data_IF_716151170358
#
_entry.id   IF_716151170358
#
_cell.length_a   1.000
_cell.length_b   1.000
_cell.length_c   1.000
_cell.angle_alpha   90.00
_cell.angle_beta   90.00
_cell.angle_gamma   90.00
#
_symmetry.space_group_name_H-M   'P 1'
#
loop_
_entity.id
_entity.type
_entity.pdbx_description
1 polymer ?
#
# COMPACT_ATOMS: atom_id res chain seq x y z
N UNK A 1 42.65 14.26 -16.35
CA UNK A 1 41.13 13.46 -16.41
C UNK A 1 41.13 12.30 -16.26
N UNK A 2 40.33 11.99 -15.21
CA UNK A 2 39.82 10.76 -14.64
C UNK A 2 39.17 10.05 -14.92
N UNK A 3 39.35 8.39 -15.45
CA UNK A 3 38.33 7.73 -15.87
C UNK A 3 37.86 6.18 -15.01
N UNK A 4 36.53 6.13 -14.40
CA UNK A 4 36.74 4.89 -13.79
C UNK A 4 36.11 4.06 -14.63
N UNK A 5 36.75 2.75 -14.85
CA UNK A 5 36.32 1.81 -15.74
C UNK A 5 35.14 0.61 -14.71
N UNK A 6 34.64 0.58 -15.39
CA UNK A 6 33.67 -0.86 -14.04
C UNK A 6 33.65 -2.23 -15.14
N UNK A 7 33.86 -3.46 -14.26
CA UNK A 7 33.54 -4.29 -15.35
C UNK A 7 32.42 -4.84 -15.80
N UNK A 8 32.30 -4.91 -17.06
CA UNK A 8 30.72 -5.51 -17.26
C UNK A 8 29.85 -6.13 -16.70
N UNK A 9 30.08 -7.78 -16.16
CA UNK A 9 29.46 -8.34 -15.42
C UNK A 9 29.20 -7.87 -14.26
N UNK A 10 29.92 -6.83 -13.49
CA UNK A 10 29.71 -6.04 -11.92
C UNK A 10 28.98 -5.27 -12.40
N UNK A 11 28.84 -4.27 -13.88
CA UNK A 11 28.12 -3.00 -13.92
C UNK A 11 26.74 -3.85 -14.12
N UNK A 12 26.42 -5.16 -14.85
CA UNK A 12 25.24 -5.59 -15.52
C UNK A 12 24.64 -6.40 -14.04
N UNK A 13 25.40 -6.86 -13.64
CA UNK A 13 24.84 -7.36 -12.02
C UNK A 13 24.18 -6.09 -11.00
N UNK A 14 24.90 -5.18 -10.81
CA UNK A 14 24.12 -3.70 -10.12
C UNK A 14 22.95 -3.28 -10.67
N UNK A 15 22.95 -3.20 -12.43
CA UNK A 15 21.63 -3.07 -13.01
C UNK A 15 20.27 -3.62 -12.82
N UNK A 16 20.67 -5.32 -13.00
CA UNK A 16 19.81 -6.42 -12.27
C UNK A 16 19.25 -5.99 -10.86
N UNK A 17 20.50 -5.51 -9.82
CA UNK A 17 19.79 -5.75 -8.53
C UNK A 17 18.96 -4.07 -8.54
N UNK A 18 19.45 -3.05 -9.05
CA UNK A 18 18.75 -2.02 -8.80
C UNK A 18 17.06 -2.14 -9.68
N UNK A 19 17.10 -2.72 -10.74
CA UNK A 19 15.99 -2.83 -11.25
C UNK A 19 14.70 -4.43 -10.57
N UNK A 20 15.44 -5.16 -9.71
CA UNK A 20 14.75 -5.68 -9.34
C UNK A 20 14.59 -5.09 -7.24
N UNK A 21 15.38 -3.87 -7.21
CA UNK A 21 14.55 -2.93 -5.92
C UNK A 21 13.50 -2.26 -6.50
N UNK A 22 13.57 -1.58 -8.07
CA UNK A 22 12.31 -1.25 -8.08
C UNK A 22 10.82 -1.68 -8.14
N UNK A 23 11.09 -3.29 -9.16
CA UNK A 23 10.10 -3.71 -8.68
C UNK A 23 9.45 -3.94 -7.70
N UNK A 24 10.41 -4.43 -6.36
CA UNK A 24 9.92 -4.91 -5.12
C UNK A 24 9.49 -3.19 -4.77
N UNK A 25 10.02 -1.89 -4.60
CA UNK A 25 9.40 -0.69 -4.47
C UNK A 25 8.06 -0.88 -4.73
N UNK A 26 7.42 -0.68 -5.95
CA UNK A 26 5.96 -1.07 -6.74
C UNK A 26 5.17 -1.81 -6.14
N UNK A 27 5.60 -2.88 -5.81
CA UNK A 27 4.42 -4.18 -5.24
C UNK A 27 4.67 -3.60 -4.20
N UNK A 28 5.25 -2.79 -3.20
CA UNK A 28 4.89 -2.34 -1.87
C UNK A 28 4.00 -0.93 -1.66
N UNK A 29 4.11 -0.26 -2.87
CA UNK A 29 3.00 0.81 -3.42
C UNK A 29 1.75 0.05 -3.44
N UNK A 30 2.03 -1.33 -4.80
CA UNK A 30 0.39 -1.25 -5.36
C UNK A 30 -0.26 -1.97 -3.48
N UNK A 31 0.16 -2.47 -3.15
CA UNK A 31 -0.29 -3.52 -1.86
C UNK A 31 -0.53 -1.69 -0.91
N UNK A 32 -0.32 -1.06 -0.56
CA UNK A 32 -0.27 -0.25 0.28
C UNK A 32 -1.55 0.74 -0.33
N UNK A 33 -2.08 0.38 -1.76
CA UNK A 33 -3.27 1.31 -1.89
C UNK A 33 -4.28 0.26 -2.27
N UNK A 34 -3.88 -1.20 -1.98
CA UNK A 34 -5.06 -1.66 -1.91
C UNK A 34 -5.36 -1.34 -0.49
N UNK A 35 -5.04 -1.10 0.75
CA UNK A 35 -5.02 -0.92 1.85
C UNK A 35 -5.87 0.64 2.09
N UNK A 36 -6.29 1.24 0.82
CA UNK A 36 -7.87 1.93 1.40
C UNK A 36 -8.93 1.67 2.22
N UNK A 37 -8.67 1.44 3.59
CA UNK A 37 -9.12 1.93 4.62
C UNK A 37 -9.41 2.92 5.37
N UNK A 38 -8.70 4.07 4.30
CA UNK A 38 -8.45 5.97 4.44
C UNK A 38 -9.39 6.34 3.49
N UNK A 39 -10.56 5.63 3.29
CA UNK A 39 -12.28 6.72 3.22
C UNK A 39 -12.64 5.79 4.55
N UNK A 40 -12.81 6.91 5.18
CA UNK A 40 -13.51 6.91 6.17
C UNK A 40 -15.14 6.51 5.93
N UNK A 41 -15.70 5.79 7.01
CA UNK A 41 -16.89 5.47 5.98
C UNK A 41 -17.79 6.05 6.77
N UNK A 42 -19.07 6.51 6.54
CA UNK A 42 -19.87 7.53 6.71
C UNK A 42 -21.45 6.33 7.67
N UNK A 43 -21.77 7.00 8.30
CA UNK A 43 -23.27 5.80 8.88
C UNK A 43 -23.67 5.11 7.85
N UNK A 44 -23.90 5.71 7.00
CA UNK A 44 -25.08 4.95 5.82
C UNK A 44 -23.69 3.71 5.19
N UNK A 45 -22.80 3.74 4.92
CA UNK A 45 -21.69 3.06 4.56
C UNK A 45 -21.84 1.82 5.81
N UNK A 46 -21.99 2.03 6.71
CA UNK A 46 -21.45 1.15 8.12
C UNK A 46 -22.92 0.13 8.06
N UNK A 47 -24.33 1.34 8.00
CA UNK A 47 -25.64 0.53 7.89
C UNK A 47 -25.73 -0.38 7.31
N UNK A 48 -25.36 -0.14 5.90
CA UNK A 48 -25.18 -1.25 4.43
C UNK A 48 -24.20 -1.86 4.72
N UNK A 49 -22.69 -2.01 5.26
CA UNK A 49 -22.36 -3.37 5.03
C UNK A 49 -22.10 -4.48 6.41
N UNK A 50 -23.24 -3.41 7.59
CA UNK A 50 -22.68 -4.75 8.48
C UNK A 50 -24.58 -5.37 8.82
N UNK A 51 -25.77 -4.40 7.91
CA UNK A 51 -26.94 -5.03 7.62
C UNK A 51 -27.28 -4.47 8.72
N UNK A 52 -27.56 -3.31 9.12
CA UNK A 52 -27.97 -3.19 10.48
C UNK A 52 -28.56 -1.49 10.66
N UNK A 53 -28.99 -1.14 11.42
CA UNK A 53 -30.00 0.36 11.39
C UNK A 53 -28.99 1.39 12.11
N UNK A 54 -29.47 2.85 11.80
CA UNK A 54 -28.32 3.61 12.41
C UNK A 54 -28.39 3.50 14.21
N UNK A 55 -29.20 3.50 14.53
CA UNK A 55 -29.79 3.20 16.48
C UNK A 55 -28.76 2.05 16.68
N UNK A 56 -28.44 1.23 16.16
CA UNK A 56 -27.53 0.19 16.57
C UNK A 56 -26.27 0.38 16.32
N UNK A 57 -25.75 0.94 14.96
CA UNK A 57 -24.65 2.01 14.92
C UNK A 57 -24.09 2.59 16.07
N UNK A 58 -25.12 3.59 16.43
CA UNK A 58 -25.47 4.71 17.80
C UNK A 58 -24.77 3.76 19.52
N UNK A 59 -25.68 2.50 19.46
CA UNK A 59 -25.33 1.54 20.43
C UNK A 59 -24.12 1.15 20.57
N UNK A 60 -23.93 0.96 19.49
CA UNK A 60 -22.10 -0.04 19.41
C UNK A 60 -20.99 1.25 19.72
N UNK A 61 -21.36 2.74 19.07
CA UNK A 61 -20.53 3.44 19.72
C UNK A 61 -20.32 3.76 21.40
N UNK A 62 -22.06 3.18 21.92
CA UNK A 62 -21.90 3.91 22.88
C UNK A 62 -21.84 3.27 24.00
N UNK A 63 -21.39 1.74 23.63
CA UNK A 63 -20.39 0.59 24.02
C UNK A 63 -19.26 0.36 23.93
N UNK A 64 -18.74 0.80 22.81
CA UNK A 64 -17.19 0.68 22.97
C UNK A 64 -16.20 1.00 23.54
#
# INVERSE_FOLDING_TARGET
MGFIVFEEEAFNYLDAQLENFVKRMDRIRERSEDKTMNKWLDTQDVCQTLNICPRTVQTLRDNG
#
